data_IF_590645032997
#
_entry.id   IF_590645032997
#
_cell.length_a   1.000
_cell.length_b   1.000
_cell.length_c   1.000
_cell.angle_alpha   90.00
_cell.angle_beta   90.00
_cell.angle_gamma   90.00
#
_symmetry.space_group_name_H-M   'P 1'
#
loop_
_entity.id
_entity.type
_entity.pdbx_description
1 polymer ?
#
# COMPACT_ATOMS: atom_id res chain seq x y z
N UNK A 1 -11.17 -19.65 -17.34
CA UNK A 1 -12.20 -18.65 -17.61
C UNK A 1 -13.04 -18.89 -16.75
N UNK A 2 -13.86 -19.93 -17.35
CA UNK A 2 -15.17 -20.50 -16.20
C UNK A 2 -14.29 -20.32 -14.56
N UNK A 3 -13.29 -21.06 -14.30
CA UNK A 3 -13.17 -20.25 -12.84
C UNK A 3 -12.69 -19.34 -12.26
N UNK A 4 -12.37 -18.81 -13.34
CA UNK A 4 -11.88 -17.28 -12.81
C UNK A 4 -13.42 -16.16 -12.68
N UNK A 5 -14.25 -16.41 -13.81
CA UNK A 5 -15.56 -15.84 -13.61
C UNK A 5 -15.89 -16.06 -12.15
N UNK A 6 -16.24 -17.08 -12.03
CA UNK A 6 -16.50 -17.93 -10.40
C UNK A 6 -15.95 -17.08 -9.25
N UNK A 7 -14.59 -17.19 -9.85
CA UNK A 7 -14.25 -16.43 -8.47
C UNK A 7 -14.69 -14.80 -8.56
N UNK A 8 -14.37 -13.99 -9.67
CA UNK A 8 -15.08 -12.86 -9.47
C UNK A 8 -16.92 -12.42 -9.08
N UNK A 9 -17.49 -13.60 -9.49
CA UNK A 9 -19.25 -13.75 -9.27
C UNK A 9 -19.42 -14.04 -7.67
N UNK A 10 -18.25 -14.92 -7.22
CA UNK A 10 -18.09 -14.84 -5.49
C UNK A 10 -17.79 -14.10 -4.80
N UNK A 11 -17.05 -13.43 -5.01
CA UNK A 11 -16.30 -12.57 -4.76
C UNK A 11 -16.99 -10.98 -4.45
N UNK A 12 -17.94 -10.69 -5.48
CA UNK A 12 -19.55 -9.45 -5.73
C UNK A 12 -20.10 -10.21 -4.91
N UNK A 13 -20.83 -11.34 -4.69
CA UNK A 13 -21.80 -11.67 -3.75
C UNK A 13 -21.25 -11.94 -2.75
N UNK A 14 -20.16 -11.61 -2.31
CA UNK A 14 -19.79 -10.89 -0.79
C UNK A 14 -19.32 -9.92 -0.79
N UNK A 15 -19.44 -8.88 -1.39
CA UNK A 15 -19.85 -7.06 -1.34
C UNK A 15 -18.10 -6.84 -1.31
N UNK A 16 -17.00 -7.68 -2.35
CA UNK A 16 -15.28 -7.74 -2.26
C UNK A 16 -15.46 -7.32 -3.54
N UNK A 17 -14.95 -6.35 -4.02
CA UNK A 17 -13.50 -5.96 -5.35
C UNK A 17 -12.60 -6.69 -5.50
N UNK A 18 -12.76 -7.04 -6.89
CA UNK A 18 -11.33 -7.62 -7.73
C UNK A 18 -11.04 -6.96 -8.74
N UNK A 19 -9.71 -6.40 -8.50
CA UNK A 19 -8.51 -5.88 -9.48
C UNK A 19 -7.32 -6.69 -10.14
N UNK A 20 -6.96 -6.63 -10.57
CA UNK A 20 -6.07 -7.64 -11.37
C UNK A 20 -4.51 -6.98 -11.35
N UNK A 21 -3.44 -7.41 -11.01
CA UNK A 21 -2.15 -7.23 -11.60
C UNK A 21 -1.68 -6.94 -13.36
N UNK A 22 -1.33 -5.92 -13.47
CA UNK A 22 -1.66 -5.24 -14.77
C UNK A 22 -0.30 -4.84 -14.99
N UNK A 23 0.70 -6.28 -15.77
CA UNK A 23 2.16 -5.73 -16.15
C UNK A 23 2.30 -5.07 -17.91
N UNK A 24 2.27 -3.94 -17.78
CA UNK A 24 2.16 -2.97 -19.25
C UNK A 24 3.59 -2.80 -19.46
N UNK A 25 4.85 -2.59 -18.72
CA UNK A 25 5.87 -2.27 -18.91
C UNK A 25 6.54 -2.91 -19.71
N UNK A 26 6.38 -4.65 -19.39
CA UNK A 26 7.32 -5.35 -19.99
C UNK A 26 6.42 -7.19 -20.34
N UNK A 27 6.99 -7.42 -21.42
CA UNK A 27 6.46 -9.22 -21.64
C UNK A 27 7.41 -10.19 -20.81
N UNK A 28 7.19 -11.16 -20.67
CA UNK A 28 8.01 -12.34 -21.39
C UNK A 28 9.19 -12.71 -22.65
N UNK A 29 9.78 -13.12 -22.95
CA UNK A 29 10.77 -13.40 -23.54
C UNK A 29 9.48 -14.28 -24.65
N UNK A 30 9.12 -14.94 -24.39
CA UNK A 30 7.92 -16.30 -24.75
C UNK A 30 6.50 -15.69 -24.91
N UNK A 31 6.26 -14.68 -24.83
CA UNK A 31 5.35 -13.73 -25.41
C UNK A 31 5.29 -13.41 -26.89
N UNK A 32 3.58 -13.84 -27.40
CA UNK A 32 3.55 -13.90 -28.85
C UNK A 32 3.88 -12.77 -30.35
N UNK A 33 3.85 -11.72 -29.74
CA UNK A 33 4.44 -10.40 -29.32
C UNK A 33 5.90 -10.14 -30.05
N UNK A 34 6.87 -11.15 -29.08
CA UNK A 34 8.20 -10.91 -29.48
C UNK A 34 8.26 -11.33 -31.15
N UNK A 35 7.37 -12.21 -31.49
CA UNK A 35 7.62 -12.83 -33.37
C UNK A 35 6.70 -12.34 -34.10
N UNK A 36 5.02 -11.95 -33.83
CA UNK A 36 4.44 -11.51 -34.54
C UNK A 36 4.33 -10.32 -34.26
N UNK A 37 4.96 -9.12 -33.24
CA UNK A 37 4.75 -7.87 -33.47
C UNK A 37 6.01 -7.81 -32.46
N UNK A 38 7.54 -7.43 -33.51
CA UNK A 38 8.45 -7.22 -33.05
C UNK A 38 8.54 -6.02 -32.77
N UNK A 39 8.03 -4.53 -33.68
CA UNK A 39 7.79 -3.64 -33.46
C UNK A 39 7.05 -2.90 -32.14
N UNK A 40 6.38 -4.01 -31.52
CA UNK A 40 5.97 -3.33 -29.78
C UNK A 40 6.78 -3.48 -29.35
N UNK A 41 8.32 -3.82 -29.31
CA UNK A 41 9.27 -3.80 -28.00
C UNK A 41 10.39 -2.66 -28.55
N UNK A 42 10.98 -2.42 -27.06
CA UNK A 42 12.37 -1.37 -27.30
C UNK A 42 13.57 -1.91 -28.36
N UNK A 43 13.83 -1.41 -28.76
CA UNK A 43 15.24 -1.82 -29.57
C UNK A 43 16.71 -1.00 -28.93
N UNK A 44 17.46 -1.95 -29.07
CA UNK A 44 18.94 -1.40 -28.81
C UNK A 44 19.17 -0.87 -29.76
N UNK A 45 20.69 -0.72 -29.52
CA UNK A 45 21.68 0.20 -30.62
C UNK A 45 21.85 -0.72 -32.20
N UNK A 46 21.82 -1.99 -32.21
CA UNK A 46 22.09 -3.19 -32.99
C UNK A 46 20.69 -3.44 -33.47
N UNK A 47 19.57 -2.97 -33.42
CA UNK A 47 18.42 -3.20 -33.63
C UNK A 47 17.52 -4.56 -32.76
N UNK A 48 17.84 -5.05 -31.77
CA UNK A 48 18.18 -6.33 -31.06
C UNK A 48 16.73 -5.84 -29.92
N UNK A 49 15.58 -6.69 -29.33
CA UNK A 49 14.97 -6.41 -28.63
C UNK A 49 15.36 -6.56 -27.35
N UNK A 50 15.85 -5.33 -26.35
CA UNK A 50 16.09 -5.44 -24.64
C UNK A 50 15.46 -5.52 -23.79
N UNK A 51 15.57 -5.84 -22.82
CA UNK A 51 15.01 -5.71 -21.15
C UNK A 51 14.98 -4.41 -20.43
N UNK A 52 14.14 -3.96 -20.15
CA UNK A 52 13.78 -2.84 -19.41
C UNK A 52 14.75 -1.55 -18.92
N UNK A 53 15.06 -0.25 -19.43
CA UNK A 53 15.82 0.68 -19.36
C UNK A 53 15.11 1.68 -18.22
N UNK A 54 16.51 1.72 -17.61
CA UNK A 54 16.07 3.09 -16.79
C UNK A 54 16.33 4.54 -17.48
N UNK A 55 14.94 5.04 -17.97
CA UNK A 55 14.89 6.54 -18.51
C UNK A 55 15.91 7.52 -18.13
N UNK A 56 16.36 7.35 -16.63
CA UNK A 56 16.96 8.76 -16.30
C UNK A 56 18.48 8.32 -16.53
N UNK A 57 19.13 6.67 -16.83
CA UNK A 57 20.62 6.73 -17.29
C UNK A 57 20.77 6.64 -18.67
N UNK A 58 19.79 5.56 -19.19
CA UNK A 58 19.63 5.30 -20.94
C UNK A 58 20.31 3.59 -20.54
N UNK A 59 20.69 3.45 -19.45
CA UNK A 59 21.28 1.96 -19.09
C UNK A 59 20.40 0.54 -18.72
N UNK A 60 20.43 -0.42 -19.07
CA UNK A 60 19.29 -1.09 -18.57
C UNK A 60 19.19 -1.44 -16.63
N UNK A 61 18.02 -1.95 -16.06
CA UNK A 61 17.39 -2.40 -14.95
C UNK A 61 18.18 -3.82 -14.86
N UNK A 62 18.83 -4.65 -15.71
CA UNK A 62 19.23 -5.67 -15.33
C UNK A 62 17.82 -6.86 -15.44
N UNK A 63 16.67 -6.33 -15.74
CA UNK A 63 15.80 -7.58 -15.85
C UNK A 63 15.59 -8.08 -16.81
N UNK A 64 16.85 -8.99 -17.18
CA UNK A 64 17.21 -9.86 -18.18
C UNK A 64 16.00 -10.95 -18.50
N UNK A 65 15.29 -11.57 -17.52
CA UNK A 65 14.13 -12.61 -17.98
C UNK A 65 12.86 -11.85 -18.19
N UNK A 66 13.04 -10.75 -18.70
CA UNK A 66 11.78 -9.97 -19.57
C UNK A 66 12.15 -8.87 -20.52
N UNK A 67 11.08 -8.47 -21.66
CA UNK A 67 11.45 -8.02 -22.66
C UNK A 67 10.55 -6.50 -22.64
N UNK A 68 11.30 -5.42 -22.90
CA UNK A 68 10.79 -3.98 -22.92
C UNK A 68 9.71 -4.12 -23.64
N UNK A 69 8.73 -3.17 -23.38
CA UNK A 69 7.53 -2.71 -24.22
C UNK A 69 7.76 -1.33 -24.91
N UNK A 70 7.53 -1.04 -26.09
CA UNK A 70 7.44 0.53 -26.78
C UNK A 70 6.55 1.34 -26.17
N UNK A 71 5.84 1.81 -25.87
CA UNK A 71 4.53 2.88 -26.15
C UNK A 71 4.73 4.08 -26.65
N UNK A 72 6.32 4.30 -27.60
CA UNK A 72 5.77 5.21 -28.70
C UNK A 72 4.90 4.40 -30.07
N UNK A 73 4.86 3.19 -29.93
CA UNK A 73 3.86 2.19 -30.97
C UNK A 73 2.37 2.56 -30.86
N UNK A 74 1.78 2.92 -31.73
CA UNK A 74 0.57 3.08 -31.02
C UNK A 74 -0.46 1.85 -31.54
N UNK A 75 0.19 1.34 -32.37
CA UNK A 75 -0.42 -0.25 -31.95
C UNK A 75 -0.57 -1.02 -30.52
N UNK A 76 0.83 -0.89 -29.87
CA UNK A 76 0.98 -1.74 -28.86
C UNK A 76 0.26 -0.95 -27.82
N UNK A 77 -0.18 0.18 -27.61
CA UNK A 77 -1.12 1.36 -26.89
C UNK A 77 -2.43 0.87 -27.34
N UNK A 78 -3.09 0.65 -28.58
CA UNK A 78 -3.96 -0.06 -28.87
C UNK A 78 -4.05 -1.11 -28.31
N UNK A 79 -3.44 -1.96 -28.70
CA UNK A 79 -3.38 -4.02 -28.10
C UNK A 79 -3.74 -3.62 -26.61
N UNK A 80 -2.83 -3.16 -26.14
CA UNK A 80 -2.62 -3.19 -24.51
C UNK A 80 -3.81 -2.61 -23.85
N UNK A 81 -4.49 -1.33 -24.29
CA UNK A 81 -5.64 -0.89 -24.10
C UNK A 81 -6.98 -1.92 -24.28
N UNK A 82 -7.11 -2.48 -25.39
CA UNK A 82 -8.53 -3.83 -26.22
C UNK A 82 -8.03 -4.40 -24.65
N UNK A 83 -6.71 -5.24 -24.49
CA UNK A 83 -6.95 -5.97 -23.75
C UNK A 83 -7.49 -5.70 -21.87
N UNK A 84 -6.95 -4.71 -21.91
CA UNK A 84 -8.01 -3.96 -20.67
C UNK A 84 -9.13 -3.68 -20.44
N UNK A 85 -9.72 -3.43 -21.71
CA UNK A 85 -11.38 -3.44 -21.81
C UNK A 85 -11.63 -4.71 -22.07
N UNK A 86 -11.34 -5.83 -22.31
CA UNK A 86 -11.26 -7.15 -22.50
C UNK A 86 -11.81 -8.08 -20.73
N UNK A 87 -11.24 -8.01 -20.28
CA UNK A 87 -11.20 -8.23 -18.71
C UNK A 87 -12.46 -7.26 -18.16
N UNK A 88 -12.49 -5.94 -18.65
CA UNK A 88 -13.32 -5.26 -17.35
C UNK A 88 -14.90 -5.56 -17.88
N UNK A 89 -14.68 -5.85 -19.73
CA UNK A 89 -16.50 -6.08 -20.20
C UNK A 89 -16.91 -7.43 -20.02
N UNK A 90 -15.68 -8.50 -19.79
CA UNK A 90 -16.25 -9.79 -20.45
C UNK A 90 -15.90 -10.81 -19.11
N UNK A 91 -15.22 -9.96 -18.12
CA UNK A 91 -15.06 -11.17 -16.80
C UNK A 91 -15.38 -9.81 -15.77
N UNK A 92 -15.89 -8.77 -15.71
CA UNK A 92 -16.19 -7.91 -14.66
C UNK A 92 -15.33 -7.54 -13.80
N UNK A 93 -14.46 -7.71 -13.87
CA UNK A 93 -13.27 -7.09 -12.56
C UNK A 93 -13.96 -5.49 -12.40
N UNK A 94 -13.05 -5.17 -11.29
CA UNK A 94 -13.40 -3.69 -11.08
C UNK A 94 -11.96 -3.21 -11.08
N UNK A 95 -11.24 -3.44 -11.62
CA UNK A 95 -9.61 -2.47 -12.23
C UNK A 95 -8.72 -3.17 -11.78
N UNK A 96 -7.22 -2.14 -11.84
CA UNK A 96 -6.24 -3.11 -11.80
C UNK A 96 -5.13 -2.43 -10.95
N UNK A 97 -4.29 -2.93 -10.49
CA UNK A 97 -2.97 -2.57 -9.81
C UNK A 97 -2.05 -2.60 -11.25
N UNK A 98 -1.62 -1.68 -11.49
CA UNK A 98 -0.65 -1.13 -12.22
C UNK A 98 1.22 -1.66 -11.88
N UNK A 99 1.81 -2.46 -12.34
CA UNK A 99 3.05 -3.16 -12.03
C UNK A 99 3.51 -1.60 -13.00
N UNK A 100 4.98 -1.28 -11.91
CA UNK A 100 6.04 -0.58 -12.37
C UNK A 100 4.99 0.71 -13.07
N UNK A 101 4.07 1.02 -12.57
CA UNK A 101 2.95 2.22 -13.40
C UNK A 101 3.94 3.69 -13.75
N UNK A 102 5.34 3.93 -13.13
CA UNK A 102 5.52 5.04 -13.59
C UNK A 102 6.77 4.48 -14.71
N UNK A 103 6.80 3.91 -15.30
CA UNK A 103 7.61 3.03 -16.26
C UNK A 103 7.32 3.40 -17.41
N UNK A 104 5.62 3.78 -17.62
CA UNK A 104 5.01 3.88 -18.32
C UNK A 104 4.02 5.36 -18.78
N UNK A 105 4.25 5.96 -20.06
CA UNK A 105 3.80 7.03 -20.15
C UNK A 105 2.21 7.32 -19.38
N UNK A 106 2.21 8.45 -18.65
CA UNK A 106 1.19 9.30 -17.74
C UNK A 106 0.08 9.21 -18.40
N UNK A 107 0.03 9.58 -20.32
CA UNK A 107 -1.02 10.00 -20.98
C UNK A 107 -1.55 8.46 -21.72
N UNK A 108 -0.55 7.56 -21.54
CA UNK A 108 -1.69 6.32 -21.98
C UNK A 108 -2.17 5.54 -20.65
N UNK A 109 -1.73 5.79 -19.47
CA UNK A 109 -2.90 5.58 -18.59
C UNK A 109 -4.00 6.61 -18.11
N UNK A 110 -3.96 7.90 -18.66
CA UNK A 110 -4.85 8.67 -18.26
C UNK A 110 -6.36 7.94 -19.54
N UNK A 111 -5.54 7.85 -20.68
CA UNK A 111 -6.44 7.46 -21.80
C UNK A 111 -7.34 6.36 -21.86
N UNK A 112 -6.41 5.08 -21.13
CA UNK A 112 -7.28 3.93 -20.95
C UNK A 112 -8.16 3.93 -19.62
N UNK A 113 -7.62 4.64 -18.86
CA UNK A 113 -7.99 4.82 -17.81
C UNK A 113 -9.81 5.20 -18.11
N UNK A 114 -9.78 6.38 -18.87
CA UNK A 114 -11.30 7.23 -19.54
C UNK A 114 -12.03 6.20 -20.08
N UNK A 115 -11.59 5.11 -20.83
CA UNK A 115 -12.38 4.82 -20.92
C UNK A 115 -12.97 3.27 -20.74
N UNK A 116 -12.01 3.05 -19.66
CA UNK A 116 -12.83 2.20 -18.89
C UNK A 116 -13.42 2.27 -18.09
N UNK A 117 -13.78 3.96 -17.48
CA UNK A 117 -14.49 4.16 -16.80
C UNK A 117 -15.58 4.84 -17.31
N UNK A 118 -16.00 4.72 -18.96
CA UNK A 118 -17.10 4.33 -19.80
C UNK A 118 -17.76 3.37 -20.03
N UNK A 119 -16.83 2.17 -19.51
CA UNK A 119 -17.99 0.91 -19.66
C UNK A 119 -18.35 0.56 -17.93
N UNK A 120 -17.74 0.79 -16.74
CA UNK A 120 -18.25 1.19 -15.94
C UNK A 120 -17.51 1.79 -14.58
N UNK A 121 -17.21 1.85 -13.19
CA UNK A 121 -16.24 2.68 -12.44
C UNK A 121 -15.45 1.44 -12.17
N UNK A 122 -14.25 2.24 -12.19
CA UNK A 122 -13.27 0.89 -11.92
C UNK A 122 -11.96 1.44 -11.10
N UNK A 123 -11.48 1.07 -10.41
CA UNK A 123 -10.08 1.58 -9.17
C UNK A 123 -8.37 1.35 -10.03
N UNK A 124 -8.16 1.74 -10.04
CA UNK A 124 -6.86 1.85 -10.26
C UNK A 124 -5.98 2.35 -9.30
N UNK A 125 -4.72 1.22 -9.13
CA UNK A 125 -3.89 1.42 -8.12
C UNK A 125 -2.60 1.56 -8.93
N UNK A 126 -1.79 2.37 -8.79
CA UNK A 126 -0.54 2.59 -9.35
C UNK A 126 0.45 1.59 -8.24
N UNK A 127 1.58 0.69 -8.56
CA UNK A 127 2.58 0.74 -8.20
C UNK A 127 3.29 1.69 -8.51
N UNK A 128 3.36 2.87 -7.57
CA UNK A 128 4.08 4.33 -7.63
C UNK A 128 3.74 5.22 -6.48
N UNK A 129 4.57 5.87 -6.21
CA UNK A 129 3.95 7.09 -5.42
C UNK A 129 4.72 8.95 -5.81
N UNK A 130 5.38 8.28 -7.41
CA UNK A 130 5.79 9.30 -8.50
C UNK A 130 5.68 9.10 -9.53
N UNK A 131 5.89 9.29 -10.85
CA UNK A 131 5.33 10.64 -10.77
C UNK A 131 3.75 10.93 -10.23
N UNK A 132 3.50 12.61 -9.84
CA UNK A 132 2.32 12.61 -8.97
C UNK A 132 1.48 12.93 -10.21
N UNK A 133 1.65 13.47 -11.13
CA UNK A 133 0.83 13.38 -12.34
C UNK A 133 -0.08 11.99 -12.75
N UNK A 134 0.22 10.86 -12.45
CA UNK A 134 -0.56 9.23 -12.27
C UNK A 134 -1.56 9.45 -11.56
N UNK A 135 -1.75 10.37 -10.96
CA UNK A 135 -3.31 10.28 -9.85
C UNK A 135 -3.80 11.47 -10.15
N UNK A 136 -3.86 12.08 -10.87
CA UNK A 136 -4.66 13.02 -10.99
C UNK A 136 -5.84 12.94 -12.17
N UNK A 137 -5.65 12.06 -13.21
CA UNK A 137 -6.31 11.08 -14.05
C UNK A 137 -6.48 9.67 -14.30
N UNK A 138 -5.49 9.29 -13.94
CA UNK A 138 -5.33 7.95 -13.96
C UNK A 138 -5.91 6.62 -12.69
N UNK A 139 -4.84 7.10 -11.65
CA UNK A 139 -4.98 6.43 -10.62
C UNK A 139 -5.72 7.18 -9.48
N UNK A 140 -6.32 6.50 -9.01
CA UNK A 140 -6.98 6.66 -7.04
C UNK A 140 -6.40 6.55 -6.42
N UNK A 141 -5.18 5.68 -6.48
CA UNK A 141 -4.38 5.30 -5.22
C UNK A 141 -3.11 4.77 -5.74
N UNK A 142 -1.67 4.83 -5.16
CA UNK A 142 -0.53 4.91 -5.27
C UNK A 142 -0.19 4.06 -4.38
N UNK A 143 1.18 3.19 -4.38
CA UNK A 143 2.37 2.25 -3.46
C UNK A 143 2.46 3.69 -1.97
N UNK A 144 2.44 3.08 -0.82
CA UNK A 144 3.07 4.26 0.04
C UNK A 144 4.99 3.52 0.35
N UNK A 145 5.16 3.68 -0.50
CA UNK A 145 6.97 2.61 -0.55
C UNK A 145 7.97 3.60 0.62
N UNK A 146 8.00 5.13 0.27
CA UNK A 146 8.76 5.46 1.26
C UNK A 146 8.15 5.47 2.57
N UNK A 147 7.14 5.10 2.85
CA UNK A 147 6.40 5.33 4.55
C UNK A 147 6.59 4.20 5.10
N UNK A 148 6.34 2.77 3.84
CA UNK A 148 6.79 1.65 4.18
C UNK A 148 8.15 1.76 4.75
N UNK A 149 9.58 1.66 3.88
CA UNK A 149 10.90 1.69 4.38
C UNK A 149 11.19 2.71 5.39
N UNK A 150 10.36 3.87 5.84
CA UNK A 150 10.47 4.23 7.03
C UNK A 150 9.95 3.72 8.16
N UNK A 151 8.91 3.31 7.87
CA UNK A 151 8.29 1.92 9.15
C UNK A 151 9.80 1.06 9.50
N UNK A 152 10.60 0.49 8.52
CA UNK A 152 11.70 -0.71 8.43
C UNK A 152 12.68 0.59 9.48
N UNK A 153 12.77 1.40 8.84
CA UNK A 153 14.19 1.80 9.40
C UNK A 153 14.02 1.99 10.85
N UNK A 154 12.81 2.62 11.29
CA UNK A 154 12.07 3.24 12.64
C UNK A 154 12.31 1.60 13.39
N UNK A 155 11.58 0.54 12.87
CA UNK A 155 11.57 -0.56 14.14
C UNK A 155 13.22 -1.43 13.77
N UNK A 156 14.10 -0.95 12.61
CA UNK A 156 15.57 -1.28 12.95
C UNK A 156 16.64 0.06 13.71
N UNK A 157 16.04 1.09 14.35
CA UNK A 157 16.77 2.44 14.79
C UNK A 157 17.50 2.79 14.78
N UNK A 158 17.13 3.19 12.81
CA UNK A 158 18.52 3.84 12.38
C UNK A 158 17.21 5.34 11.79
N UNK A 159 15.87 5.43 12.23
CA UNK A 159 15.23 6.51 12.25
C UNK A 159 14.34 6.25 13.41
N UNK A 160 13.46 7.70 13.52
CA UNK A 160 12.84 8.05 14.69
C UNK A 160 11.51 7.93 14.66
N UNK A 161 10.19 8.17 16.29
CA UNK A 161 8.98 8.41 15.80
C UNK A 161 9.05 10.26 14.78
N UNK A 162 10.15 11.09 15.55
CA UNK A 162 10.32 12.51 14.72
C UNK A 162 9.89 12.62 13.09
N UNK A 163 11.23 11.57 12.59
CA UNK A 163 11.13 10.93 11.21
C UNK A 163 9.83 10.66 10.17
N UNK A 164 9.07 10.14 11.18
CA UNK A 164 7.54 9.90 10.80
C UNK A 164 7.10 11.09 10.26
N UNK A 165 6.95 11.87 11.53
CA UNK A 165 6.17 13.10 11.96
C UNK A 165 6.43 14.24 10.65
N UNK A 166 7.75 14.19 9.91
CA UNK A 166 8.20 15.17 9.16
C UNK A 166 8.08 14.81 7.61
N UNK A 167 8.19 12.91 7.55
CA UNK A 167 7.28 12.42 6.17
C UNK A 167 6.03 12.88 6.30
N UNK A 168 4.64 12.88 7.54
CA UNK A 168 3.81 12.65 7.42
C UNK A 168 3.19 14.06 7.09
N UNK A 169 4.08 15.52 7.08
CA UNK A 169 4.11 17.17 7.06
C UNK A 169 3.96 17.15 5.43
N UNK A 170 5.46 16.16 4.85
CA UNK A 170 5.50 16.04 3.48
C UNK A 170 4.24 15.75 2.55
N UNK A 171 4.15 14.65 2.51
CA UNK A 171 3.10 13.93 2.40
C UNK A 171 1.42 14.70 1.72
N UNK A 172 1.39 15.14 3.24
CA UNK A 172 -0.03 16.37 3.54
C UNK A 172 0.24 17.27 2.53
N UNK A 173 1.24 17.75 1.85
CA UNK A 173 1.36 18.76 1.00
C UNK A 173 1.91 18.33 -1.02
N UNK A 174 2.24 16.74 -0.86
CA UNK A 174 2.54 16.19 -2.14
C UNK A 174 1.37 15.88 -2.89
N UNK A 175 0.27 15.95 -1.93
CA UNK A 175 -0.88 14.44 -3.88
C UNK A 175 -1.85 15.49 -2.92
N UNK A 176 -2.88 15.30 -4.53
CA UNK A 176 -3.82 16.42 -4.24
C UNK A 176 -5.12 15.52 -2.80
N UNK A 177 -6.31 15.96 -2.37
CA UNK A 177 -6.66 16.29 -1.52
C UNK A 177 -7.45 15.10 -1.00
N UNK A 178 -7.94 14.22 -2.62
CA UNK A 178 -8.52 13.32 -2.91
C UNK A 178 -7.42 12.08 -3.36
N UNK A 179 -6.55 12.15 -3.30
CA UNK A 179 -5.59 11.08 -3.66
C UNK A 179 -4.90 10.51 -2.09
N UNK A 180 -4.71 8.94 -2.44
CA UNK A 180 -4.58 8.00 -1.20
C UNK A 180 -3.75 7.26 -1.46
N UNK A 181 -2.51 6.68 -0.21
CA UNK A 181 -1.77 5.87 -0.87
C UNK A 181 -2.24 4.42 0.01
N UNK A 182 -1.30 3.45 -0.54
CA UNK A 182 -1.77 2.23 0.17
C UNK A 182 -0.30 2.22 1.27
N UNK A 183 -1.00 1.86 2.51
CA UNK A 183 -0.44 1.36 3.75
C UNK A 183 -0.08 0.32 3.45
N UNK A 184 1.32 -0.42 4.05
CA UNK A 184 1.69 -1.78 3.94
C UNK A 184 2.83 -1.67 5.07
N UNK A 185 3.00 -2.79 5.97
CA UNK A 185 4.24 -3.79 6.61
C UNK A 185 4.62 -4.35 5.76
N UNK A 186 4.17 -5.58 4.17
CA UNK A 186 4.27 -6.30 3.52
C UNK A 186 4.00 -6.56 2.11
N UNK A 187 4.37 -6.76 1.53
CA UNK A 187 3.83 -6.99 -0.26
C UNK A 187 4.68 -8.06 -0.56
N UNK A 188 4.51 -8.57 -1.97
CA UNK A 188 4.98 -9.98 -2.41
C UNK A 188 6.87 -9.63 -2.94
N UNK A 189 7.34 -8.17 -3.39
CA UNK A 189 8.34 -7.76 -3.27
C UNK A 189 8.87 -8.13 -1.89
N UNK A 190 8.53 -7.34 -0.92
CA UNK A 190 9.40 -6.97 0.46
C UNK A 190 9.03 -8.65 1.17
N UNK A 191 8.49 -9.62 0.82
CA UNK A 191 8.25 -10.54 1.86
C UNK A 191 9.37 -11.69 0.71
N UNK A 192 9.41 -11.44 -0.46
CA UNK A 192 10.55 -12.39 -0.88
C UNK A 192 11.86 -11.68 -1.24
N UNK A 193 11.83 -10.45 -1.68
CA UNK A 193 13.08 -9.59 -1.28
C UNK A 193 14.22 -9.60 -0.40
N UNK A 194 13.58 -8.66 0.45
CA UNK A 194 13.57 -7.68 1.17
C UNK A 194 13.55 -8.79 2.70
N UNK A 195 12.53 -9.46 2.89
CA UNK A 195 12.42 -10.46 4.04
C UNK A 195 10.93 -10.49 4.34
N UNK A 196 10.81 -11.34 5.32
CA UNK A 196 9.56 -11.79 5.91
C UNK A 196 9.26 -10.40 7.24
N UNK A 197 8.06 -10.06 7.08
CA UNK A 197 8.01 -9.04 8.34
C UNK A 197 8.52 -9.52 9.83
N UNK A 198 9.25 -10.81 10.11
CA UNK A 198 10.03 -10.62 11.41
C UNK A 198 11.21 -10.35 11.15
N UNK A 199 11.93 -10.91 10.27
CA UNK A 199 13.22 -10.34 9.65
C UNK A 199 13.58 -9.21 9.23
N UNK A 200 12.43 -8.21 8.81
CA UNK A 200 12.38 -6.70 8.96
C UNK A 200 12.39 -6.24 10.13
N UNK A 201 11.16 -6.30 10.76
CA UNK A 201 10.63 -5.19 12.09
C UNK A 201 10.46 -6.01 13.59
N UNK A 202 10.82 -7.66 13.48
CA UNK A 202 10.59 -8.06 14.74
C UNK A 202 10.01 -7.79 15.47
N UNK A 203 10.14 -7.30 17.02
CA UNK A 203 8.90 -6.72 17.64
C UNK A 203 7.73 -5.51 17.30
N UNK A 204 8.44 -4.84 16.86
CA UNK A 204 8.15 -3.68 16.04
C UNK A 204 6.83 -3.63 15.70
N UNK A 205 6.63 -5.27 14.61
CA UNK A 205 5.54 -5.93 13.53
C UNK A 205 4.44 -5.22 13.81
N UNK A 206 3.75 -5.28 15.25
CA UNK A 206 2.53 -5.20 15.52
C UNK A 206 1.78 -3.84 15.74
N UNK A 207 3.06 -2.80 16.54
CA UNK A 207 3.07 -1.69 16.06
C UNK A 207 2.50 -0.88 14.83
N UNK A 208 3.50 -1.33 13.67
CA UNK A 208 3.73 -0.51 12.23
C UNK A 208 2.47 -1.06 11.99
N UNK A 209 2.11 -2.09 11.87
CA UNK A 209 0.42 -2.87 11.23
C UNK A 209 -0.44 -2.28 12.20
N UNK A 210 -0.24 -1.79 12.99
CA UNK A 210 -1.80 -0.94 13.83
C UNK A 210 -1.37 0.74 13.51
N UNK A 211 -0.29 0.89 12.95
CA UNK A 211 -0.33 2.07 12.23
C UNK A 211 -0.39 1.78 11.05
N UNK A 212 -0.27 1.14 10.38
CA UNK A 212 -0.64 1.29 9.15
C UNK A 212 -2.18 1.15 8.56
N UNK A 213 -2.89 0.89 9.60
CA UNK A 213 -4.66 0.68 9.60
C UNK A 213 -5.53 2.48 9.79
N UNK A 214 -4.53 3.07 11.06
CA UNK A 214 -4.44 4.24 11.41
C UNK A 214 -4.29 5.69 10.83
N UNK A 215 -3.09 5.39 10.38
CA UNK A 215 -2.71 6.45 9.42
C UNK A 215 -4.07 6.81 7.97
N UNK A 216 -3.55 8.56 7.07
CA UNK A 216 -4.81 8.02 6.29
C UNK A 216 -4.67 7.18 4.73
N UNK A 217 -5.13 6.73 4.25
CA UNK A 217 -5.16 5.78 3.36
C UNK A 217 -5.60 4.51 3.29
N UNK A 218 -5.11 3.91 2.74
CA UNK A 218 -6.26 1.96 2.47
C UNK A 218 -5.26 1.37 3.25
N UNK A 219 -4.94 0.31 4.08
CA UNK A 219 -4.08 -0.94 4.37
C UNK A 219 -4.25 -1.99 3.41
N UNK A 220 -2.96 -2.64 3.40
CA UNK A 220 -2.91 -4.07 2.05
C UNK A 220 -2.90 -5.16 3.26
N UNK A 221 -3.09 -6.02 3.17
CA UNK A 221 -3.09 -7.03 3.64
C UNK A 221 -2.47 -7.85 2.27
N UNK A 222 -0.85 -8.74 2.57
CA UNK A 222 -0.37 -9.88 1.87
C UNK A 222 -0.81 -11.18 2.29
N UNK A 223 -1.29 -11.98 1.50
CA UNK A 223 -1.49 -13.23 2.04
C UNK A 223 -0.89 -13.87 2.49
N UNK A 224 -1.05 -14.64 3.74
CA UNK A 224 -0.27 -15.22 4.57
C UNK A 224 0.28 -14.57 5.88
N UNK A 225 0.29 -13.42 5.72
CA UNK A 225 0.75 -12.44 6.96
C UNK A 225 0.17 -12.41 7.87
N UNK A 226 -1.75 -12.49 7.82
CA UNK A 226 -2.80 -12.93 8.73
C UNK A 226 -2.08 -14.44 9.51
N UNK A 227 -1.45 -15.10 8.56
CA UNK A 227 -1.18 -16.37 9.23
C UNK A 227 0.32 -16.49 10.37
N UNK A 228 0.22 -14.92 10.42
CA UNK A 228 1.89 -15.32 10.69
C UNK A 228 3.23 -16.06 10.46
N UNK A 229 2.73 -16.35 8.84
CA UNK A 229 3.90 -16.79 7.91
C UNK A 229 5.14 -16.18 8.09
N UNK A 230 6.16 -16.72 8.86
CA UNK A 230 7.99 -16.28 8.62
C UNK A 230 8.47 -17.14 7.92
N UNK A 231 8.08 -17.08 6.61
CA UNK A 231 8.60 -17.58 5.41
C UNK A 231 8.70 -16.48 3.94
N UNK A 232 9.54 -16.61 3.14
CA UNK A 232 10.18 -15.98 2.32
C UNK A 232 9.38 -16.80 0.99
N UNK A 233 8.32 -16.25 0.49
CA UNK A 233 7.92 -16.92 -0.65
C UNK A 233 8.07 -17.06 -2.02
N UNK A 234 8.53 -18.19 -2.31
CA UNK A 234 9.14 -18.17 -3.66
C UNK A 234 8.35 -17.68 -5.30
N UNK A 235 8.77 -16.92 -6.05
CA UNK A 235 8.28 -16.82 -6.89
C UNK A 235 8.27 -17.99 -8.09
N UNK A 236 8.89 -18.46 -8.23
CA UNK A 236 9.40 -19.23 -8.88
C UNK A 236 8.96 -20.73 -9.16
N UNK A 237 8.84 -21.00 -7.88
CA UNK A 237 8.08 -22.44 -7.28
C UNK A 237 6.92 -22.28 -6.89
N UNK A 238 5.74 -23.31 -6.83
CA UNK A 238 4.79 -23.65 -6.39
C UNK A 238 4.84 -23.83 -4.75
N UNK A 239 4.69 -22.23 -4.80
CA UNK A 239 4.96 -22.55 -3.23
C UNK A 239 3.63 -22.09 -2.44
N UNK A 240 2.92 -22.67 -0.69
CA UNK A 240 2.00 -22.86 -0.34
C UNK A 240 2.06 -21.90 0.89
N UNK A 241 0.98 -21.25 1.07
CA UNK A 241 0.85 -20.25 2.59
C UNK A 241 0.13 -21.19 3.50
N UNK A 242 0.65 -21.43 4.30
CA UNK A 242 -0.32 -21.60 6.05
C UNK A 242 -1.33 -21.26 5.53
N UNK A 243 -2.73 -22.29 6.35
CA UNK A 243 -3.86 -21.73 6.79
C UNK A 243 -4.05 -22.10 7.96
N UNK A 244 -2.54 -21.60 8.85
CA UNK A 244 -3.29 -21.92 10.60
C UNK A 244 -3.28 -20.57 11.12
N UNK A 245 -4.28 -20.09 11.57
CA UNK A 245 -4.60 -18.79 12.63
C UNK A 245 -3.54 -18.90 13.93
N UNK A 246 -2.57 -17.44 13.53
CA UNK A 246 -1.67 -17.44 14.74
C UNK A 246 -1.99 -15.93 15.28
N UNK A 247 -0.93 -15.61 15.86
CA UNK A 247 -1.17 -13.94 16.62
C UNK A 247 -1.93 -13.23 15.57
N UNK A 248 -1.24 -12.51 14.59
CA UNK A 248 -2.07 -11.48 13.57
C UNK A 248 -3.42 -11.46 13.07
N UNK A 249 -3.72 -12.68 13.19
CA UNK A 249 -5.29 -13.08 12.71
C UNK A 249 -6.66 -12.29 13.31
N UNK A 250 -6.46 -12.22 14.49
CA UNK A 250 -7.30 -11.83 15.64
C UNK A 250 -7.42 -9.91 15.22
N UNK A 251 -5.89 -9.59 15.37
CA UNK A 251 -5.45 -8.18 15.22
C UNK A 251 -5.95 -7.92 13.79
N UNK A 252 -5.56 -8.46 12.68
CA UNK A 252 -6.31 -7.96 11.83
C UNK A 252 -7.97 -8.05 12.02
N UNK A 253 -8.61 -8.36 11.94
CA UNK A 253 -9.98 -8.76 12.26
C UNK A 253 -10.30 -7.42 13.46
N UNK A 254 -9.64 -7.01 14.08
CA UNK A 254 -10.17 -5.79 15.18
C UNK A 254 -9.86 -4.80 14.32
N UNK A 255 -8.45 -4.77 13.51
CA UNK A 255 -8.22 -3.28 13.07
C UNK A 255 -9.16 -3.24 11.72
N UNK A 256 -9.23 -4.02 11.19
CA UNK A 256 -10.70 -4.09 9.87
C UNK A 256 -11.47 -4.17 10.18
N UNK A 257 -12.20 -4.29 11.45
CA UNK A 257 -13.53 -3.93 11.86
C UNK A 257 -13.26 -2.23 12.13
N UNK A 258 -12.32 -1.18 13.04
CA UNK A 258 -12.08 -0.18 13.33
C UNK A 258 -12.02 0.40 12.29
N UNK A 259 -11.15 0.04 11.09
CA UNK A 259 -11.38 1.09 9.91
C UNK A 259 -12.48 0.92 8.95
N UNK A 260 -13.60 -0.38 9.30
CA UNK A 260 -14.93 -0.07 8.46
C UNK A 260 -15.37 1.07 8.76
N UNK A 261 -15.66 0.95 10.23
CA UNK A 261 -16.58 1.22 11.45
C UNK A 261 -16.58 2.64 11.74
N UNK A 262 -15.57 3.18 12.07
CA UNK A 262 -14.84 4.71 12.73
C UNK A 262 -14.81 5.44 11.69
N UNK A 263 -15.41 6.65 11.24
CA UNK A 263 -15.54 7.62 10.69
C UNK A 263 -13.77 8.62 10.79
N UNK A 264 -13.48 8.70 11.72
CA UNK A 264 -12.07 9.32 12.18
C UNK A 264 -11.04 8.56 11.02
N UNK A 265 -11.27 7.53 10.80
CA UNK A 265 -10.40 6.22 9.77
C UNK A 265 -10.72 6.63 8.30
N UNK A 266 -12.00 7.38 8.08
CA UNK A 266 -12.32 7.23 6.41
C UNK A 266 -11.06 8.16 6.14
N UNK A 267 -11.00 7.79 4.20
CA UNK A 267 -9.60 8.32 3.66
C UNK A 267 -9.92 8.64 2.20
N UNK A 268 -9.73 9.18 1.85
CA UNK A 268 -9.47 9.13 -0.03
C UNK A 268 -10.99 10.44 -0.19
N UNK A 269 -12.20 10.93 -0.55
CA UNK A 269 -13.12 11.49 -0.78
C UNK A 269 -13.75 12.07 0.78
N UNK A 270 -13.80 10.98 1.46
CA UNK A 270 -14.16 11.43 3.17
C UNK A 270 -13.14 11.43 3.53
N UNK A 271 -11.98 12.07 3.57
CA UNK A 271 -10.44 12.09 4.56
C UNK A 271 -10.93 12.79 6.03
N UNK A 272 -10.91 11.64 6.88
CA UNK A 272 -10.43 12.10 8.51
C UNK A 272 -9.32 12.85 8.25
N UNK A 273 -9.23 14.19 9.40
CA UNK A 273 -8.13 15.07 9.75
C UNK A 273 -6.73 13.88 10.11
N UNK A 274 -5.68 14.65 9.91
CA UNK A 274 -4.14 13.60 10.45
C UNK A 274 -4.23 14.86 11.61
N UNK A 275 -3.98 15.38 12.67
CA UNK A 275 -2.89 15.92 13.44
C UNK A 275 -1.84 15.35 14.10
N UNK A 276 -0.84 15.85 14.43
CA UNK A 276 0.32 15.41 15.31
C UNK A 276 0.04 15.39 16.65
N UNK A 277 0.63 15.12 17.66
CA UNK A 277 0.21 15.63 18.77
C UNK A 277 1.49 15.36 19.15
N UNK A 278 1.95 16.83 20.04
CA UNK A 278 3.01 17.07 21.26
C UNK A 278 3.05 16.14 22.23
N UNK A 279 4.63 15.47 22.39
CA UNK A 279 4.74 14.61 23.43
C UNK A 279 5.95 15.25 24.08
N UNK A 280 6.35 14.97 25.13
CA UNK A 280 7.62 15.35 25.98
C UNK A 280 9.29 14.24 25.20
N UNK A 281 8.80 13.50 24.52
CA UNK A 281 9.40 13.03 23.84
C UNK A 281 9.28 12.34 21.64
N UNK A 282 9.13 13.16 21.17
CA UNK A 282 8.86 13.54 20.06
C UNK A 282 10.01 12.50 19.07
N UNK A 283 11.28 12.06 19.44
CA UNK A 283 12.32 11.47 18.94
C UNK A 283 11.28 9.48 19.09
N UNK A 284 10.93 9.27 20.39
CA UNK A 284 10.62 7.89 20.79
C UNK A 284 9.05 7.50 21.00
N UNK A 285 8.14 8.57 20.71
CA UNK A 285 6.66 8.60 21.19
C UNK A 285 6.07 9.11 19.74
N UNK A 286 4.90 7.93 18.69
CA UNK A 286 4.97 8.61 17.96
C UNK A 286 3.01 8.67 18.21
N UNK A 287 2.84 10.05 18.29
CA UNK A 287 1.62 10.31 18.87
C UNK A 287 0.24 11.28 17.73
N UNK A 288 -0.71 10.71 17.08
CA UNK A 288 -1.83 11.50 16.27
C UNK A 288 -2.98 11.33 16.81
N UNK A 289 -3.76 12.16 16.37
CA UNK A 289 -4.79 12.52 16.07
C UNK A 289 -5.80 12.38 15.08
N UNK A 290 -6.59 11.94 14.82
CA UNK A 290 -8.02 11.64 13.31
C UNK A 290 -9.13 11.90 13.93
N UNK A 291 -9.53 12.86 12.96
CA UNK A 291 -11.32 13.33 13.57
C UNK A 291 -11.62 13.04 12.10
N UNK A 292 -13.45 12.60 12.36
CA UNK A 292 -14.10 12.80 11.14
C UNK A 292 -15.54 12.28 11.47
N UNK A 293 -16.53 12.55 11.33
CA UNK A 293 -17.78 12.09 11.07
C UNK A 293 -18.48 12.38 12.23
N UNK A 294 -17.55 13.10 13.29
CA UNK A 294 -17.76 12.67 14.90
C UNK A 294 -17.05 12.19 16.05
N UNK A 295 -16.58 11.18 15.02
CA UNK A 295 -15.56 10.48 16.19
C UNK A 295 -14.36 10.62 15.90
N UNK A 296 -13.75 10.56 17.21
CA UNK A 296 -11.87 11.11 17.43
C UNK A 296 -11.53 9.31 17.39
N UNK A 297 -10.59 9.48 17.04
CA UNK A 297 -9.15 8.13 17.15
C UNK A 297 -7.91 8.73 17.69
N UNK A 298 -6.78 8.45 18.34
CA UNK A 298 -5.58 8.68 18.88
C UNK A 298 -4.94 7.54 18.55
N UNK A 299 -3.75 7.35 17.90
CA UNK A 299 -2.92 6.43 18.04
C UNK A 299 -1.42 6.88 18.95
N UNK A 300 -0.98 6.32 19.89
CA UNK A 300 -0.47 6.43 20.53
C UNK A 300 1.03 5.02 20.59
N UNK A 301 2.21 5.46 20.27
CA UNK A 301 3.29 4.26 20.60
C UNK A 301 4.10 4.91 20.71
N UNK A 302 5.44 3.72 21.61
CA UNK A 302 6.50 3.92 21.87
C UNK A 302 7.32 3.28 20.77
N UNK A 303 7.82 4.03 19.72
CA UNK A 303 8.39 3.78 18.43
C UNK A 303 10.16 3.09 18.87
N UNK A 304 10.77 2.61 19.87
CA UNK A 304 11.79 2.07 20.71
C UNK A 304 11.67 0.82 20.96
N UNK A 305 13.24 0.13 21.20
CA UNK A 305 13.41 -1.09 21.65
C UNK A 305 13.38 -1.06 23.17
N UNK A 306 13.24 0.19 24.17
CA UNK A 306 13.51 0.39 24.98
C UNK A 306 12.05 1.12 25.72
N UNK A 307 12.20 0.45 26.90
CA UNK A 307 11.11 1.54 27.94
C UNK A 307 10.86 2.89 27.71
N UNK A 308 9.95 3.69 27.62
CA UNK A 308 9.86 5.11 27.87
C UNK A 308 8.93 5.96 28.33
N UNK A 309 9.15 6.88 29.14
CA UNK A 309 8.38 7.96 29.88
C UNK A 309 8.29 9.05 29.15
N UNK A 310 7.10 9.65 29.01
CA UNK A 310 6.51 10.57 28.18
C UNK A 310 5.44 11.21 28.86
N UNK A 311 4.85 12.60 28.23
CA UNK A 311 3.75 13.14 28.58
C UNK A 311 2.90 13.51 27.35
N UNK A 312 1.75 13.50 27.10
CA UNK A 312 0.68 14.10 26.19
C UNK A 312 0.36 15.49 26.41
N UNK A 313 0.10 16.11 25.04
CA UNK A 313 -0.31 17.63 25.33
C UNK A 313 -1.95 17.81 25.04
N UNK A 314 -2.79 16.35 25.53
CA UNK A 314 -3.76 16.12 25.18
C UNK A 314 -4.70 15.31 26.60
N UNK A 315 -5.93 15.32 26.92
CA UNK A 315 -6.63 15.10 28.35
C UNK A 315 -8.15 14.98 27.20
N UNK A 316 -8.50 13.34 28.38
CA UNK A 316 -9.97 12.90 27.87
C UNK A 316 -10.23 11.33 28.34
N UNK A 317 -11.48 11.36 28.17
CA UNK A 317 -11.81 9.80 28.83
C UNK A 317 -12.06 8.86 27.38
N UNK A 318 -11.03 7.96 26.80
CA UNK A 318 -11.32 7.37 25.63
C UNK A 318 -11.58 5.74 25.88
N UNK A 319 -11.79 4.81 24.95
CA UNK A 319 -11.67 3.56 24.90
C UNK A 319 -10.44 2.76 24.28
N UNK A 320 -9.16 2.39 25.51
CA UNK A 320 -8.64 1.68 24.30
C UNK A 320 -9.46 0.41 23.33
N UNK A 321 -8.73 0.73 22.58
CA UNK A 321 -9.95 -0.12 21.24
C UNK A 321 -9.24 -1.54 21.33
N UNK A 322 -7.84 -1.82 21.62
CA UNK A 322 -7.31 -2.74 21.02
C UNK A 322 -7.56 -3.96 22.32
N UNK A 323 -7.37 -2.97 23.52
CA UNK A 323 -7.61 -3.96 25.42
C UNK A 323 -9.00 -4.41 25.47
N UNK A 324 -9.65 -3.34 24.85
CA UNK A 324 -10.94 -2.76 25.00
C UNK A 324 -11.53 -2.93 26.88
N UNK A 325 -10.43 -1.73 27.13
CA UNK A 325 -10.76 -1.03 28.39
C UNK A 325 -10.67 0.68 28.65
N UNK A 326 -11.16 1.11 29.75
CA UNK A 326 -11.48 2.54 29.54
C UNK A 326 -9.84 2.99 29.93
N UNK A 327 -9.38 4.09 29.06
CA UNK A 327 -8.47 4.52 29.26
C UNK A 327 -8.37 6.58 29.65
N UNK A 328 -8.17 7.01 30.70
CA UNK A 328 -8.17 8.29 30.96
C UNK A 328 -6.88 8.89 30.39
N UNK A 329 -6.72 10.09 29.83
CA UNK A 329 -5.45 10.81 29.46
C UNK A 329 -5.66 11.95 30.49
N UNK A 330 -4.89 12.31 31.14
CA UNK A 330 -4.77 13.42 31.90
C UNK A 330 -3.44 14.79 31.07
N UNK A 331 -3.63 16.29 30.85
CA UNK A 331 -2.83 16.96 30.09
C UNK A 331 -1.90 17.03 30.87
N UNK A 332 -0.26 16.69 30.39
CA UNK A 332 0.72 16.56 31.37
C UNK A 332 0.78 15.55 32.04
N UNK A 333 0.00 14.47 32.08
CA UNK A 333 0.18 12.94 33.01
C UNK A 333 1.47 12.14 32.49
N UNK A 334 2.13 12.10 33.34
CA UNK A 334 3.39 11.11 32.77
C UNK A 334 3.04 9.59 33.38
N UNK A 335 3.46 9.00 31.65
CA UNK A 335 3.13 7.46 31.21
C UNK A 335 4.31 6.90 31.12
N UNK A 336 4.43 5.38 31.01
CA UNK A 336 5.71 4.96 30.77
C UNK A 336 5.05 4.16 29.64
N UNK A 337 5.42 3.54 28.83
CA UNK A 337 5.27 2.57 27.58
C UNK A 337 6.51 1.22 27.34
N UNK A 338 6.20 0.01 27.43
CA UNK A 338 7.46 -0.71 27.15
C UNK A 338 7.97 -0.74 25.60
N UNK A 339 8.71 -1.29 25.08
CA UNK A 339 9.15 -1.65 23.84
C UNK A 339 8.22 -1.85 22.88
N UNK A 340 7.76 -1.19 21.95
CA UNK A 340 6.60 -1.13 20.87
C UNK A 340 5.61 -1.26 21.19
N UNK A 341 5.13 -1.21 22.66
CA UNK A 341 4.09 -0.76 23.14
C UNK A 341 2.87 0.52 22.43
N UNK A 342 1.47 0.40 22.13
CA UNK A 342 0.97 0.73 21.57
C UNK A 342 -0.48 1.38 22.16
N UNK A 343 -1.39 2.18 21.83
CA UNK A 343 -2.63 2.45 21.84
C UNK A 343 -3.21 2.69 21.08
N UNK A 344 -4.72 2.45 20.63
CA UNK A 344 -5.78 2.92 19.72
C UNK A 344 -6.69 3.71 20.43
N UNK A 345 -6.90 4.63 21.14
CA UNK A 345 -7.58 5.17 21.70
C UNK A 345 -8.76 6.37 21.04
N UNK A 346 -10.24 5.34 20.84
CA UNK A 346 -11.33 6.00 20.52
C UNK A 346 -12.28 6.79 21.35
N UNK A 347 -13.11 7.70 20.74
CA UNK A 347 -14.20 8.33 20.94
C UNK A 347 -15.02 8.38 20.22
N UNK A 348 -16.53 7.99 20.73
CA UNK A 348 -17.63 8.14 19.34
C UNK A 348 -18.38 9.44 19.77
#
# INVERSE_FOLDING_TARGET
MEDFDKLVETAHDNGMYVILDWVANHTGWDHAWITEHPEYYTKDKNGEITDPINDATGEPWGWTDVADLNFDNEGLREAMKQEMLFWVKEHNIDGYRADAAHSVPTDFWEDVSADLREVKPVFMLAEAESPKDLFHNAFEMGYNWEGHHLMNEIAQGKKTAKDWDDYMKKIDTTFEDDDYLMNFITNHDENSWAGTVKERMGDASEAMLAMSYTIPGMPLIYSGQEYDMDKRLRFFEKDTIPHQKGKVYPILEKLGKLKNENAALHGAKQAASYETLETSNQEKILAYERKGGGSELIYLANMSDQPVKFTVSIAGDYQDYMANSEFQLEEGQEMEFQPWEYKILTKN
#
